data_IF_171659654740
#
_entry.id   IF_171659654740
#
_cell.length_a   1.000
_cell.length_b   1.000
_cell.length_c   1.000
_cell.angle_alpha   90.00
_cell.angle_beta   90.00
_cell.angle_gamma   90.00
#
_symmetry.space_group_name_H-M   'P 1'
#
loop_
_entity.id
_entity.type
_entity.pdbx_description
1 polymer ?
#
# COMPACT_ATOMS: atom_id res chain seq x y z
N UNK A 1 -20.03 10.32 -8.09
CA UNK A 1 -18.59 10.43 -7.36
C UNK A 1 -18.42 11.50 -6.86
N UNK A 2 -18.94 12.07 -5.51
CA UNK A 2 -19.02 13.30 -4.93
C UNK A 2 -17.86 13.62 -3.95
N UNK A 3 -17.65 12.21 -2.97
CA UNK A 3 -16.96 12.21 -2.31
C UNK A 3 -15.31 12.32 -2.77
N UNK A 4 -14.82 12.03 -3.60
CA UNK A 4 -13.32 11.55 -4.10
C UNK A 4 -13.00 13.65 -4.33
N UNK A 5 -13.80 14.43 -5.09
CA UNK A 5 -13.95 15.36 -5.09
C UNK A 5 -13.56 16.78 -3.87
N UNK A 6 -14.21 16.44 -3.27
CA UNK A 6 -14.29 16.59 -1.74
C UNK A 6 -12.94 16.76 -0.94
N UNK A 7 -12.81 15.33 -0.90
CA UNK A 7 -11.22 14.87 -0.54
C UNK A 7 -10.07 15.00 -1.39
N UNK A 8 -9.90 15.51 -1.78
CA UNK A 8 -8.76 16.32 -3.11
C UNK A 8 -8.70 17.87 -3.20
N UNK A 9 -9.51 18.31 -2.73
CA UNK A 9 -9.72 19.64 -2.49
C UNK A 9 -9.04 20.39 -1.60
N UNK A 10 -8.67 19.34 -0.40
CA UNK A 10 -7.72 19.94 0.95
C UNK A 10 -6.63 19.75 0.50
N UNK A 11 -5.78 18.98 -0.48
CA UNK A 11 -4.25 18.93 -0.16
C UNK A 11 -3.92 19.11 -2.49
N UNK A 12 -3.84 20.24 -2.53
CA UNK A 12 -3.01 21.18 -3.38
C UNK A 12 -2.16 20.44 -4.00
N UNK A 13 -1.16 19.72 -3.47
CA UNK A 13 -0.02 19.07 -4.16
C UNK A 13 -0.40 18.04 -4.47
N UNK A 14 -1.35 17.22 -4.35
CA UNK A 14 -1.79 15.01 -4.63
C UNK A 14 -2.35 15.96 -6.36
N UNK A 15 -3.43 16.61 -5.79
CA UNK A 15 -4.26 17.36 -7.21
C UNK A 15 -2.92 17.44 -8.17
N UNK A 16 -1.96 18.73 -8.15
CA UNK A 16 -1.36 19.52 -9.08
C UNK A 16 -0.64 18.18 -9.74
N UNK A 17 -0.10 17.31 -8.78
CA UNK A 17 0.96 16.15 -9.09
C UNK A 17 -0.17 15.11 -10.46
N UNK A 18 -0.95 14.90 -10.33
CA UNK A 18 -2.17 13.95 -11.12
C UNK A 18 -2.31 15.33 -12.54
N UNK A 19 -2.77 16.63 -12.11
CA UNK A 19 -3.58 17.39 -13.27
C UNK A 19 -1.89 17.63 -13.92
N UNK A 20 -0.73 17.69 -13.38
CA UNK A 20 0.47 17.60 -14.60
C UNK A 20 0.81 17.07 -15.20
N UNK A 21 0.71 15.69 -14.48
CA UNK A 21 0.88 13.93 -15.13
C UNK A 21 -0.88 14.45 -16.15
N UNK A 22 -1.44 14.54 -15.93
CA UNK A 22 -2.50 14.76 -17.32
C UNK A 22 -2.58 15.87 -18.23
N UNK A 23 -2.07 17.02 -17.77
CA UNK A 23 -1.89 18.31 -18.47
C UNK A 23 -0.32 17.49 -19.68
N UNK A 24 0.72 16.73 -19.16
CA UNK A 24 1.85 16.43 -20.17
C UNK A 24 1.58 15.76 -21.50
N UNK A 25 1.79 16.25 -22.21
CA UNK A 25 1.43 15.92 -23.96
C UNK A 25 1.78 13.80 -24.00
N UNK A 26 3.42 13.91 -22.96
CA UNK A 26 3.61 12.21 -23.24
C UNK A 26 2.58 11.34 -22.28
N UNK A 27 1.57 12.09 -21.42
CA UNK A 27 1.13 11.05 -20.64
C UNK A 27 -0.54 10.80 -21.35
N UNK A 28 -0.99 12.00 -22.07
CA UNK A 28 -1.83 11.64 -23.37
C UNK A 28 -1.60 10.68 -24.21
N UNK A 29 -0.13 10.38 -24.61
CA UNK A 29 0.06 8.96 -25.35
C UNK A 29 -0.07 7.71 -24.52
N UNK A 30 0.32 7.79 -23.52
CA UNK A 30 0.60 6.87 -22.37
C UNK A 30 -0.75 6.12 -22.44
N UNK A 31 -1.91 7.92 -21.71
CA UNK A 31 -3.30 7.20 -21.84
C UNK A 31 -4.06 6.53 -22.68
N UNK A 32 -3.84 7.21 -23.96
CA UNK A 32 -4.38 6.59 -25.41
C UNK A 32 -3.91 4.94 -25.42
N UNK A 33 -2.32 4.84 -25.38
CA UNK A 33 -1.77 3.36 -24.95
C UNK A 33 -2.65 2.40 -24.23
N UNK A 34 -2.97 2.97 -22.73
CA UNK A 34 -3.53 2.40 -21.58
C UNK A 34 -4.90 2.33 -22.18
N UNK A 35 -5.63 2.82 -22.60
CA UNK A 35 -6.83 2.86 -23.27
C UNK A 35 -7.09 1.98 -24.30
N UNK A 36 -6.11 1.56 -24.99
CA UNK A 36 -6.11 0.93 -25.94
C UNK A 36 -6.45 -0.88 -25.35
N UNK A 37 -6.18 -1.10 -24.29
CA UNK A 37 -6.07 -2.56 -23.53
C UNK A 37 -7.01 -3.26 -24.08
N UNK A 38 -7.32 -4.02 -24.44
CA UNK A 38 -9.02 -4.84 -24.19
C UNK A 38 -8.96 -5.12 -22.68
N UNK A 39 -10.12 -5.75 -22.14
CA UNK A 39 -10.32 -6.18 -20.74
C UNK A 39 -9.16 -7.31 -20.55
N UNK A 40 -9.26 -8.33 -21.75
CA UNK A 40 -8.53 -9.79 -21.10
C UNK A 40 -7.29 -9.18 -20.91
N UNK A 41 -6.53 -8.54 -21.60
CA UNK A 41 -4.94 -8.31 -21.87
C UNK A 41 -5.04 -7.46 -20.57
N UNK A 42 -5.67 -6.63 -20.16
CA UNK A 42 -5.73 -5.77 -18.81
C UNK A 42 -5.74 -6.63 -17.64
N UNK A 43 -6.28 -7.49 -17.57
CA UNK A 43 -6.54 -8.33 -16.29
C UNK A 43 -5.35 -9.25 -16.53
N UNK A 44 -4.76 -10.16 -17.52
CA UNK A 44 -2.91 -10.67 -17.60
C UNK A 44 -2.08 -10.06 -17.21
N UNK A 45 -2.53 -8.49 -17.31
CA UNK A 45 -1.55 -7.80 -16.75
C UNK A 45 -1.18 -7.29 -15.40
N UNK A 46 -2.57 -7.30 -14.92
CA UNK A 46 -2.76 -6.93 -13.76
C UNK A 46 -2.22 -8.43 -12.79
N UNK A 47 -2.69 -9.54 -13.16
CA UNK A 47 -2.20 -10.50 -12.40
C UNK A 47 -0.56 -10.86 -12.28
N UNK A 48 -0.01 -10.65 -13.82
CA UNK A 48 1.61 -10.64 -14.61
C UNK A 48 2.36 -9.43 -13.12
N UNK A 49 1.46 -8.29 -13.08
CA UNK A 49 2.03 -7.65 -12.12
C UNK A 49 2.29 -7.76 -10.44
N UNK A 50 0.87 -8.65 -9.79
CA UNK A 50 1.00 -8.89 -9.07
C UNK A 50 1.70 -10.79 -8.93
N UNK A 51 1.98 -11.45 -9.65
CA UNK A 51 2.69 -12.56 -9.39
C UNK A 51 4.36 -12.19 -9.37
N UNK A 52 4.25 -11.12 -9.86
CA UNK A 52 6.08 -10.69 -9.82
C UNK A 52 6.37 -10.33 -8.63
N UNK A 53 5.09 -9.39 -8.01
CA UNK A 53 5.69 -8.72 -6.88
C UNK A 53 5.38 -9.48 -5.57
N UNK A 54 4.68 -10.81 -6.21
CA UNK A 54 4.70 -12.06 -4.54
C UNK A 54 6.30 -12.49 -4.51
N UNK A 55 7.25 -12.82 -6.07
CA UNK A 55 7.66 -13.35 -6.41
C UNK A 55 8.80 -12.55 -5.94
N UNK A 56 8.98 -11.27 -5.82
CA UNK A 56 9.72 -10.44 -4.92
C UNK A 56 9.73 -10.51 -3.46
N UNK A 57 8.55 -10.53 -3.03
CA UNK A 57 7.94 -10.62 -1.22
C UNK A 57 8.65 -11.76 -1.28
N UNK A 58 8.37 -13.19 -1.71
CA UNK A 58 8.79 -14.38 -1.48
C UNK A 58 10.69 -14.26 -1.51
N UNK A 59 11.40 -13.53 -2.12
CA UNK A 59 12.66 -13.52 -2.29
C UNK A 59 13.03 -13.35 -0.93
N UNK A 60 12.49 -12.80 -0.14
CA UNK A 60 12.84 -12.15 1.13
C UNK A 60 12.41 -13.32 2.39
N UNK A 61 12.41 -14.34 1.93
CA UNK A 61 12.38 -15.47 2.66
C UNK A 61 13.77 -15.65 2.66
N UNK A 62 14.35 -16.36 1.66
CA UNK A 62 15.74 -16.68 1.36
C UNK A 62 17.15 -16.00 2.41
N UNK A 63 16.73 -14.89 2.71
CA UNK A 63 17.36 -14.38 3.78
C UNK A 63 17.54 -14.67 5.31
N UNK A 64 16.47 -15.86 5.85
CA UNK A 64 16.29 -16.68 6.74
C UNK A 64 16.77 -18.10 6.64
N UNK A 65 17.22 -18.62 5.82
CA UNK A 65 17.80 -19.70 5.53
C UNK A 65 19.06 -19.74 5.98
N UNK A 66 19.51 -20.69 7.33
CA UNK A 66 20.52 -20.73 7.67
C UNK A 66 21.62 -21.26 6.80
N UNK A 67 21.45 -22.06 6.00
CA UNK A 67 22.66 -22.88 5.10
C UNK A 67 22.90 -22.66 4.04
N UNK A 68 22.58 -21.06 3.71
CA UNK A 68 22.97 -19.92 2.59
C UNK A 68 24.26 -18.97 3.20
N UNK A 69 24.99 -18.93 2.65
CA UNK A 69 26.16 -17.96 3.08
C UNK A 69 25.40 -16.42 2.80
N UNK A 70 25.50 -15.79 3.59
CA UNK A 70 25.06 -14.41 4.03
C UNK A 70 25.77 -13.55 2.83
N UNK A 71 25.31 -12.85 1.88
CA UNK A 71 25.80 -11.67 1.22
C UNK A 71 25.28 -10.42 1.70
N UNK A 72 26.04 -9.47 1.95
CA UNK A 72 25.97 -8.43 2.68
C UNK A 72 25.40 -7.15 1.18
N UNK A 73 26.21 -7.33 0.06
CA UNK A 73 25.12 -6.91 -0.90
C UNK A 73 24.06 -7.17 -1.71
N UNK A 74 23.89 -8.59 -1.51
CA UNK A 74 22.67 -9.39 -1.65
C UNK A 74 21.64 -8.32 -0.76
N UNK A 75 21.88 -8.34 0.41
CA UNK A 75 20.67 -8.15 1.54
C UNK A 75 20.50 -6.47 1.44
N UNK A 76 21.73 -6.10 1.67
CA UNK A 76 21.28 -4.26 1.09
C UNK A 76 20.95 -4.18 -0.21
N UNK A 77 20.67 -4.53 -1.52
CA UNK A 77 19.79 -4.48 -2.44
C UNK A 77 18.56 -4.65 -2.40
N UNK A 78 18.38 -6.12 -1.46
CA UNK A 78 17.10 -6.48 -1.86
C UNK A 78 16.26 -5.19 -0.34
N UNK A 79 16.47 -5.25 0.63
CA UNK A 79 16.37 -4.11 1.57
C UNK A 79 16.25 -2.71 1.23
N UNK A 80 16.89 -2.02 0.07
CA UNK A 80 16.59 -0.97 -0.45
C UNK A 80 15.60 -1.00 -2.02
N UNK A 81 15.75 -2.14 -2.48
CA UNK A 81 14.60 -1.99 -3.87
C UNK A 81 13.13 -2.49 -3.31
N UNK A 82 13.14 -3.43 -2.72
CA UNK A 82 12.00 -4.50 -1.95
C UNK A 82 10.38 -3.76 -2.01
N UNK A 83 10.89 -2.02 -1.39
CA UNK A 83 9.44 -1.47 -1.28
C UNK A 83 9.69 -0.45 -2.56
N UNK A 84 10.49 -0.29 -2.86
CA UNK A 84 10.75 0.58 -4.35
C UNK A 84 9.43 -0.35 -5.71
N UNK A 85 9.87 -1.77 -5.60
CA UNK A 85 9.56 -2.39 -6.41
C UNK A 85 7.58 -2.55 -5.98
N UNK A 86 7.74 -3.17 -4.87
CA UNK A 86 6.31 -2.92 -4.65
C UNK A 86 5.61 -1.99 -4.89
N UNK A 87 6.12 -0.35 -4.36
CA UNK A 87 5.71 0.35 -4.39
C UNK A 87 5.26 1.05 -6.15
N UNK A 88 5.98 0.65 -6.90
CA UNK A 88 5.60 0.78 -8.51
C UNK A 88 4.62 -0.09 -9.02
N UNK A 89 4.50 -1.57 -8.62
CA UNK A 89 3.73 -2.36 -8.87
C UNK A 89 2.84 -1.85 -8.17
N UNK A 90 2.15 -1.42 -7.10
CA UNK A 90 1.24 -0.85 -6.35
C UNK A 90 0.34 0.42 -7.20
N UNK A 91 1.35 1.21 -7.75
CA UNK A 91 1.17 2.14 -8.57
C UNK A 91 0.48 1.53 -9.97
N UNK A 92 1.15 0.99 -10.61
CA UNK A 92 1.23 0.44 -11.79
C UNK A 92 -0.71 -0.80 -12.00
N UNK A 93 -0.84 -1.19 -10.97
CA UNK A 93 -1.97 -1.96 -10.69
C UNK A 93 -3.09 -0.85 -10.20
N UNK A 94 -2.74 0.22 -9.22
CA UNK A 94 -4.01 1.11 -9.33
C UNK A 94 -4.22 2.15 -10.51
N UNK A 95 -3.73 2.19 -11.26
CA UNK A 95 -3.52 3.21 -12.34
C UNK A 95 -4.66 2.21 -13.53
N UNK A 96 -4.54 0.53 -13.72
CA UNK A 96 -5.07 -0.46 -14.07
C UNK A 96 -6.39 -0.38 -13.79
N UNK A 97 -6.71 -0.39 -12.30
CA UNK A 97 -7.88 -0.43 -11.74
C UNK A 97 -8.71 0.93 -12.10
N UNK A 98 -8.23 1.99 -12.10
CA UNK A 98 -8.62 3.45 -12.17
C UNK A 98 -9.50 3.42 -13.76
N UNK A 99 -8.41 2.59 -14.64
CA UNK A 99 -9.58 2.72 -15.93
C UNK A 99 -10.53 1.74 -16.19
N UNK A 100 -10.73 1.16 -15.44
CA UNK A 100 -12.15 0.32 -14.93
C UNK A 100 -11.96 -1.14 -16.13
N UNK A 101 -11.10 -1.51 -16.38
CA UNK A 101 -11.16 -2.75 -17.57
C UNK A 101 -10.88 -3.83 -16.67
N UNK A 102 -11.11 -4.50 -15.35
CA UNK A 102 -11.29 -5.41 -14.59
C UNK A 102 -12.11 -5.64 -14.06
N UNK A 103 -12.78 -6.35 -14.68
CA UNK A 103 -14.46 -6.73 -14.22
C UNK A 103 -14.85 -7.76 -13.01
N UNK A 104 -13.94 -8.06 -12.00
CA UNK A 104 -13.80 -8.89 -10.80
C UNK A 104 -13.36 -8.03 -9.90
N UNK A 105 -12.24 -6.84 -10.26
CA UNK A 105 -12.30 -6.32 -8.80
C UNK A 105 -12.80 -5.11 -9.26
N UNK A 106 -13.67 -4.36 -9.97
CA UNK A 106 -14.19 -3.09 -9.44
C UNK A 106 -15.34 -3.19 -8.84
N UNK A 107 -16.60 -4.25 -8.72
CA UNK A 107 -17.67 -4.15 -8.08
C UNK A 107 -17.14 -4.40 -6.64
N UNK A 108 -15.95 -5.43 -6.42
CA UNK A 108 -15.42 -5.93 -5.28
C UNK A 108 -14.92 -4.56 -4.38
N UNK A 109 -14.18 -3.42 -4.83
CA UNK A 109 -13.76 -2.68 -4.57
C UNK A 109 -14.59 -1.22 -4.61
N UNK A 110 -15.41 -1.55 -5.34
CA UNK A 110 -16.89 -0.12 -5.12
C UNK A 110 -18.38 -0.88 -4.23
N UNK A 111 -18.01 -1.96 -3.46
CA UNK A 111 -18.78 -2.06 -2.47
C UNK A 111 -18.63 -1.23 -1.30
N UNK A 112 -20.22 -1.09 -0.68
CA UNK A 112 -20.28 0.08 0.67
C UNK A 112 -19.38 -0.78 1.60
N UNK A 113 -18.94 -2.29 1.59
CA UNK A 113 -18.03 -2.29 2.62
C UNK A 113 -16.43 -2.33 2.99
N UNK A 114 -16.20 -2.40 1.12
CA UNK A 114 -14.74 -2.08 1.28
C UNK A 114 -14.16 -0.68 0.70
N UNK A 115 -15.46 0.35 0.82
CA UNK A 115 -15.43 1.77 1.15
C UNK A 115 -15.04 2.38 2.75
N UNK A 116 -15.97 1.70 3.12
CA UNK A 116 -15.95 1.73 5.09
C UNK A 116 -14.64 1.44 5.50
N UNK A 117 -14.02 0.11 5.13
CA UNK A 117 -13.25 -0.64 5.37
C UNK A 117 -11.55 0.31 5.16
N UNK A 118 -12.00 1.09 3.99
CA UNK A 118 -10.36 1.64 3.43
C UNK A 118 -10.55 2.88 3.97
N UNK A 119 -12.01 3.65 4.66
CA UNK A 119 -12.08 4.65 5.75
C UNK A 119 -11.53 4.23 6.48
N UNK A 120 -11.59 3.47 7.46
CA UNK A 120 -10.96 2.80 8.86
C UNK A 120 -9.64 2.40 9.12
N UNK A 121 -8.77 1.99 7.82
CA UNK A 121 -7.55 1.51 7.78
C UNK A 121 -7.04 3.07 7.48
N UNK A 122 -7.48 3.71 6.70
CA UNK A 122 -6.70 5.20 6.51
C UNK A 122 -6.71 5.56 8.15
N UNK A 123 -7.22 5.81 8.81
CA UNK A 123 -7.64 6.60 10.05
C UNK A 123 -6.55 5.78 10.95
N UNK A 124 -6.50 4.19 11.16
CA UNK A 124 -5.24 3.42 11.73
C UNK A 124 -3.63 3.52 10.65
N UNK A 125 -3.70 3.64 9.56
CA UNK A 125 -2.44 4.26 8.99
C UNK A 125 -2.01 5.37 9.57
N UNK A 126 -3.00 6.24 10.12
CA UNK A 126 -2.61 7.99 10.21
C UNK A 126 -2.01 7.69 12.22
N UNK A 127 -2.46 6.72 12.58
CA UNK A 127 -2.59 6.49 14.70
C UNK A 127 -2.01 5.71 15.18
N UNK A 128 -1.62 4.67 14.32
CA UNK A 128 -0.78 3.58 14.46
C UNK A 128 0.76 3.70 14.72
N UNK A 129 1.36 4.75 13.98
CA UNK A 129 2.69 4.75 14.03
C UNK A 129 2.88 5.89 15.57
N UNK A 130 2.00 6.55 15.90
CA UNK A 130 2.29 7.53 17.42
C UNK A 130 2.08 6.47 18.42
N UNK A 131 1.65 5.34 18.24
CA UNK A 131 1.64 4.26 19.21
C UNK A 131 2.88 3.80 19.29
N UNK A 132 3.36 3.31 18.00
CA UNK A 132 4.99 2.91 17.88
C UNK A 132 5.89 3.94 18.22
N UNK A 133 5.95 4.95 18.14
CA UNK A 133 6.64 6.31 18.14
C UNK A 133 6.81 6.34 19.83
N UNK A 134 5.74 6.12 20.74
CA UNK A 134 5.17 6.37 21.68
C UNK A 134 6.10 5.32 22.50
N UNK A 135 5.76 4.18 21.95
CA UNK A 135 6.39 2.81 22.93
C UNK A 135 7.68 2.57 22.58
N UNK A 136 8.53 3.07 21.56
CA UNK A 136 9.84 3.32 21.25
C UNK A 136 10.32 4.64 21.95
N UNK A 137 9.74 5.70 22.19
CA UNK A 137 10.42 6.52 22.64
C UNK A 137 10.32 6.49 24.02
N UNK A 138 9.43 5.36 24.97
CA UNK A 138 9.08 4.97 26.27
C UNK A 138 10.20 4.21 26.48
N UNK A 139 10.81 3.41 25.90
CA UNK A 139 11.57 2.57 26.00
C UNK A 139 13.25 3.31 26.97
N UNK A 140 13.60 2.98 28.30
CA UNK A 140 15.00 3.29 28.33
C UNK A 140 15.77 2.55 28.65
N UNK A 141 15.16 1.23 28.39
CA UNK A 141 16.34 -0.20 28.28
C UNK A 141 16.31 -0.98 26.58
N UNK A 142 18.01 -1.55 26.47
CA UNK A 142 17.28 -2.38 25.52
C UNK A 142 16.40 -3.40 25.54
N UNK A 143 15.57 -3.62 24.91
CA UNK A 143 14.52 -4.93 24.51
C UNK A 143 15.23 -6.09 23.85
N UNK A 144 15.03 -7.23 24.16
CA UNK A 144 15.29 -8.61 23.72
C UNK A 144 14.36 -8.90 22.87
N UNK A 145 14.52 -9.12 21.42
CA UNK A 145 13.27 -9.18 20.54
C UNK A 145 13.64 -10.82 20.92
N UNK A 146 12.41 -11.21 21.70
CA UNK A 146 11.39 -12.14 21.34
C UNK A 146 10.27 -12.20 21.13
N UNK A 147 10.05 -13.57 20.10
CA UNK A 147 8.74 -13.78 19.33
C UNK A 147 7.50 -13.14 20.30
N UNK A 148 7.23 -13.68 21.31
CA UNK A 148 6.10 -13.54 22.12
C UNK A 148 6.15 -12.28 22.46
N UNK A 149 6.60 -11.34 22.79
CA UNK A 149 6.58 -9.94 23.11
C UNK A 149 6.09 -8.83 21.68
N UNK A 150 6.96 -9.45 20.55
CA UNK A 150 7.10 -8.69 19.22
C UNK A 150 5.25 -8.87 18.71
N UNK A 151 4.94 -10.31 19.62
CA UNK A 151 3.10 -10.51 19.16
C UNK A 151 2.41 -9.85 19.73
N UNK A 152 2.89 -9.88 21.35
CA UNK A 152 1.66 -9.06 21.53
C UNK A 152 2.19 -7.31 21.73
N UNK A 153 3.06 -6.89 21.49
CA UNK A 153 3.06 -5.41 21.22
C UNK A 153 2.35 -4.88 20.04
N UNK A 154 2.78 -5.64 19.03
CA UNK A 154 2.20 -5.78 17.44
C UNK A 154 0.85 -5.80 17.40
N UNK A 155 0.14 -6.59 18.34
CA UNK A 155 -1.49 -6.49 18.31
C UNK A 155 -2.31 -5.90 19.39
N UNK A 156 -1.50 -5.65 20.32
CA UNK A 156 -2.21 -4.03 21.25
C UNK A 156 -1.72 -2.79 20.34
N UNK A 157 -0.62 -2.47 19.97
CA UNK A 157 -0.91 -1.47 18.74
C UNK A 157 -1.80 -1.67 17.70
N UNK A 158 -1.88 -2.77 16.80
CA UNK A 158 -3.35 -2.89 15.99
C UNK A 158 -4.26 -2.51 16.16
N UNK A 159 -4.91 -3.16 18.16
CA UNK A 159 -5.83 -3.31 18.29
C UNK A 159 -6.26 -2.13 18.97
N UNK A 160 -4.99 -1.06 19.78
CA UNK A 160 -5.62 0.31 19.98
C UNK A 160 -5.78 1.42 18.87
N UNK A 161 -4.82 1.28 17.57
CA UNK A 161 -4.98 2.02 16.82
C UNK A 161 -6.31 1.59 15.56
N UNK A 162 -7.20 0.36 16.18
CA UNK A 162 -8.05 0.13 15.72
C UNK A 162 -9.82 0.86 16.31
N UNK A 163 -9.78 0.96 17.56
CA UNK A 163 -10.42 1.75 18.48
C UNK A 163 -10.50 2.92 18.96
N UNK A 164 -9.33 3.70 18.19
CA UNK A 164 -8.92 5.02 18.18
C UNK A 164 -9.73 5.71 17.22
N UNK A 165 -9.45 4.95 15.79
CA UNK A 165 -9.61 5.22 14.41
C UNK A 165 -11.26 5.03 14.44
N UNK A 166 -11.40 3.97 15.23
CA UNK A 166 -13.31 3.77 15.03
C UNK A 166 -13.91 4.60 16.11
N UNK A 167 -13.47 5.11 16.80
CA UNK A 167 -13.75 6.05 17.86
C UNK A 167 -13.97 7.65 17.30
N UNK A 168 -13.23 7.98 16.47
CA UNK A 168 -12.99 8.97 15.52
C UNK A 168 -14.18 8.89 14.17
N UNK A 169 -14.28 7.75 13.59
CA UNK A 169 -15.28 7.71 12.56
C UNK A 169 -16.81 7.74 13.43
N UNK A 170 -16.88 7.33 14.29
CA UNK A 170 -18.18 7.41 15.21
C UNK A 170 -18.33 9.29 15.61
N UNK A 171 -17.85 9.54 16.17
CA UNK A 171 -17.85 11.51 16.68
C UNK A 171 -18.15 12.43 15.51
N UNK A 172 -18.15 11.75 13.91
CA UNK A 172 -18.37 12.72 13.04
C UNK A 172 -19.77 12.72 12.14
#
# INVERSE_FOLDING_TARGET
MPFLVTYLNKKAALVTFYIDVLVTPRANDVFNSVYKFGVGQSTVVCWAIVSVQSAIAMYGALFYDASRPYSAMEAGLFAGFHRFFWALGMSAFIIIVIFGKVPIINPLLSSKVMISLGNLVYGLVLVHPIYQYWGLGSLRRPEYLQYYSAILTGAGDIFLSLITALAHLFDC
#
